data_IF_549806754199
#
_entry.id   IF_549806754199
#
_cell.length_a   1.000
_cell.length_b   1.000
_cell.length_c   1.000
_cell.angle_alpha   90.00
_cell.angle_beta   90.00
_cell.angle_gamma   90.00
#
_symmetry.space_group_name_H-M   'P 1'
#
loop_
_entity.id
_entity.type
_entity.pdbx_description
1 polymer ?
#
# COMPACT_ATOMS: atom_id res chain seq x y z
N UNK A 1 -5.37 18.58 6.08
CA UNK A 1 -4.77 17.54 5.63
C UNK A 1 -5.42 16.72 6.29
N UNK A 2 -6.43 15.90 5.65
CA UNK A 2 -6.41 13.69 6.67
C UNK A 2 -5.87 13.54 7.73
N UNK A 3 -5.92 13.10 8.12
CA UNK A 3 -4.92 12.11 9.40
C UNK A 3 -4.58 11.30 8.68
N UNK A 4 -3.64 10.33 8.39
CA UNK A 4 -3.24 9.09 7.72
C UNK A 4 -3.27 8.03 9.15
N UNK A 5 -4.03 7.33 8.62
CA UNK A 5 -4.97 6.15 9.35
C UNK A 5 -3.72 5.33 10.00
N UNK A 6 -3.91 4.29 11.00
CA UNK A 6 -3.34 3.39 11.03
C UNK A 6 -3.21 2.33 10.84
N UNK A 7 -3.02 1.16 9.81
CA UNK A 7 -3.79 0.24 9.41
C UNK A 7 -2.39 -0.92 9.52
N UNK A 8 -2.33 -1.71 9.18
CA UNK A 8 -1.98 -3.38 9.23
C UNK A 8 -1.17 -3.50 7.27
N UNK A 9 -0.40 -4.20 7.77
CA UNK A 9 0.01 -4.62 6.16
C UNK A 9 -0.93 -5.03 5.66
N UNK A 10 -1.69 -6.28 6.10
CA UNK A 10 -2.65 -7.07 5.36
C UNK A 10 -3.94 -5.73 4.81
N UNK A 11 -3.83 -5.14 5.36
CA UNK A 11 -5.26 -3.99 5.24
C UNK A 11 -4.81 -2.71 3.99
N UNK A 12 -3.68 -2.33 4.35
CA UNK A 12 -2.98 -1.80 3.10
C UNK A 12 -2.70 -2.37 1.64
N UNK A 13 -2.55 -3.81 1.78
CA UNK A 13 -2.90 -4.78 0.89
C UNK A 13 -4.06 -4.69 0.01
N UNK A 14 -4.99 -5.26 0.93
CA UNK A 14 -5.88 -5.03 0.66
C UNK A 14 -6.88 -3.99 -0.33
N UNK A 15 -6.63 -2.72 0.55
CA UNK A 15 -6.80 -1.83 -0.36
C UNK A 15 -5.89 -1.45 -1.71
N UNK A 16 -4.45 -1.38 -1.82
CA UNK A 16 -3.84 -2.02 -2.85
C UNK A 16 -4.26 -2.90 -3.80
N UNK A 17 -5.08 -4.04 -3.90
CA UNK A 17 -5.56 -4.69 -4.61
C UNK A 17 -6.55 -4.52 -5.07
N UNK A 18 -7.82 -3.41 -4.56
CA UNK A 18 -8.77 -2.55 -5.34
C UNK A 18 -8.17 -1.19 -6.16
N UNK A 19 -7.26 -1.42 -5.67
CA UNK A 19 -6.69 -0.12 -7.23
C UNK A 19 -5.90 -0.99 -8.15
N UNK A 20 -6.13 -2.09 -8.59
CA UNK A 20 -5.52 -2.86 -9.50
C UNK A 20 -4.03 -3.31 -9.19
N UNK A 21 -3.73 -3.36 -7.71
CA UNK A 21 -2.40 -4.45 -7.92
C UNK A 21 -2.54 -5.73 -7.53
N UNK A 22 -1.77 -6.33 -8.21
CA UNK A 22 -1.44 -7.84 -7.88
C UNK A 22 -0.75 -8.25 -6.87
N UNK A 23 -0.43 -9.35 -6.06
CA UNK A 23 0.18 -9.18 -5.06
C UNK A 23 1.58 -10.66 -5.83
N UNK A 24 2.84 -10.71 -6.46
CA UNK A 24 3.67 -11.42 -7.10
C UNK A 24 4.53 -12.40 -6.28
N UNK A 25 5.27 -11.84 -5.64
CA UNK A 25 5.83 -12.26 -4.84
C UNK A 25 5.54 -11.68 -2.90
N UNK A 26 5.85 -12.59 -2.00
CA UNK A 26 6.17 -12.65 -0.46
C UNK A 26 7.54 -13.14 -0.32
N UNK A 27 8.36 -12.33 0.52
CA UNK A 27 8.99 -12.65 1.15
C UNK A 27 9.15 -12.99 2.49
N UNK A 28 9.42 -13.96 3.78
CA UNK A 28 9.39 -13.15 4.58
C UNK A 28 8.17 -12.49 5.15
N UNK A 29 8.16 -11.70 5.95
CA UNK A 29 7.09 -10.19 5.96
C UNK A 29 6.79 -9.32 5.38
N UNK A 30 7.72 -9.31 4.13
CA UNK A 30 7.44 -8.13 2.62
C UNK A 30 6.75 -9.15 1.63
N UNK A 31 5.65 -8.64 1.23
CA UNK A 31 5.11 -8.48 0.01
C UNK A 31 4.91 -7.85 -0.80
N UNK A 32 5.69 -8.02 -1.94
CA UNK A 32 5.45 -6.96 -3.42
C UNK A 32 4.69 -7.28 -3.98
N UNK A 33 3.88 -5.81 -4.51
CA UNK A 33 3.12 -5.66 -5.19
C UNK A 33 3.20 -4.91 -6.44
N UNK A 34 2.89 -4.98 -7.85
CA UNK A 34 3.14 -4.72 -8.85
C UNK A 34 1.56 -4.34 -9.22
N UNK A 35 1.43 -3.20 -10.43
CA UNK A 35 0.67 -2.80 -10.91
C UNK A 35 0.58 -2.96 -12.55
N UNK A 36 -0.76 -3.02 -13.25
CA UNK A 36 -0.26 -3.03 -14.65
C UNK A 36 0.08 -1.72 -14.94
N UNK A 37 -0.21 -1.18 -14.80
CA UNK A 37 -0.37 0.91 -15.41
C UNK A 37 1.15 0.68 -14.94
N UNK A 38 2.08 1.27 -16.07
CA UNK A 38 3.54 1.92 -15.99
C UNK A 38 3.21 2.90 -15.03
N UNK A 39 2.34 3.79 -15.04
CA UNK A 39 2.68 5.00 -13.73
C UNK A 39 2.44 4.52 -12.22
N UNK A 40 2.06 3.82 -12.33
CA UNK A 40 2.04 3.00 -10.44
C UNK A 40 3.44 2.20 -10.35
N UNK A 41 4.15 2.71 -9.42
CA UNK A 41 4.87 2.27 -8.20
C UNK A 41 4.68 0.45 -8.17
N UNK A 42 5.88 0.18 -8.03
CA UNK A 42 5.84 -1.19 -7.44
C UNK A 42 6.04 -1.25 -5.61
N UNK A 43 4.93 -2.03 -5.09
CA UNK A 43 5.06 -1.85 -3.77
C UNK A 43 6.03 -3.03 -2.95
N UNK A 44 6.48 -2.46 -1.97
CA UNK A 44 7.16 -3.37 -1.07
C UNK A 44 6.29 -3.46 0.47
N UNK A 45 4.96 -4.35 0.86
CA UNK A 45 4.60 -3.90 2.29
C UNK A 45 4.80 -4.71 3.14
N UNK A 46 5.18 -4.55 4.08
CA UNK A 46 5.64 -5.00 5.33
C UNK A 46 4.17 -5.50 6.04
N UNK A 47 4.04 -7.12 6.17
CA UNK A 47 2.92 -7.82 7.07
C UNK A 47 2.90 -8.13 8.07
N UNK A 48 3.10 -6.75 8.80
CA UNK A 48 2.85 -6.05 10.20
C UNK A 48 1.47 -5.64 10.49
N UNK A 49 1.50 -6.22 12.31
CA UNK A 49 0.28 -5.68 12.99
C UNK A 49 -0.12 -4.49 12.40
N UNK A 50 0.76 -3.72 12.03
CA UNK A 50 1.00 -1.99 12.17
C UNK A 50 2.02 -1.27 11.45
N UNK A 51 1.66 -0.94 10.64
CA UNK A 51 2.67 -0.06 9.47
C UNK A 51 2.98 1.52 10.12
N UNK A 52 3.84 1.92 10.26
CA UNK A 52 4.35 3.01 10.69
C UNK A 52 4.15 3.89 9.69
N UNK A 53 3.78 5.22 10.01
CA UNK A 53 2.74 6.30 9.03
C UNK A 53 3.50 6.86 7.93
N UNK A 54 4.94 6.88 8.13
CA UNK A 54 5.61 7.19 7.11
C UNK A 54 5.84 6.23 6.10
N UNK A 55 6.18 4.81 6.37
CA UNK A 55 5.76 3.98 5.76
C UNK A 55 5.00 4.02 4.55
N UNK A 56 3.65 4.36 4.94
CA UNK A 56 2.19 4.20 4.81
C UNK A 56 2.64 5.37 3.86
N UNK A 57 2.53 6.72 4.10
CA UNK A 57 2.35 7.27 3.24
C UNK A 57 3.40 7.56 1.78
N UNK A 58 4.71 6.69 2.21
CA UNK A 58 5.66 6.70 1.16
C UNK A 58 4.66 5.78 0.24
N UNK A 59 4.35 4.83 0.59
CA UNK A 59 3.43 3.59 -0.08
C UNK A 59 2.23 3.87 -0.99
N UNK A 60 1.66 5.09 -0.22
CA UNK A 60 0.57 5.91 -0.78
C UNK A 60 1.02 6.68 -2.01
N UNK A 61 1.76 7.31 -1.73
CA UNK A 61 2.90 8.23 -3.00
C UNK A 61 3.04 7.47 -4.12
N UNK A 62 3.71 6.25 -3.43
CA UNK A 62 4.37 5.30 -5.02
C UNK A 62 3.34 4.71 -5.58
N UNK A 63 2.11 4.57 -5.25
CA UNK A 63 0.84 4.64 -5.61
C UNK A 63 -0.20 5.16 -6.34
N UNK A 64 0.75 6.25 -6.53
CA UNK A 64 0.07 7.46 -7.11
C UNK A 64 -1.17 7.77 -6.55
N UNK A 65 -1.47 7.95 -5.86
CA UNK A 65 -2.78 8.46 -5.06
C UNK A 65 -2.51 9.36 -4.22
N UNK A 66 -3.37 9.95 -3.63
CA UNK A 66 -3.65 10.73 -2.23
C UNK A 66 -4.16 9.90 -0.97
N UNK A 67 -3.63 10.78 -0.22
CA UNK A 67 -3.79 10.44 1.65
C UNK A 67 -5.89 9.74 1.06
N UNK A 68 -6.49 10.73 1.14
CA UNK A 68 -7.81 10.68 1.02
C UNK A 68 -8.12 9.25 -0.06
N UNK A 69 -7.89 9.96 -1.15
CA UNK A 69 -8.08 8.24 -2.20
C UNK A 69 -8.05 7.26 -1.18
N UNK A 70 -6.37 7.07 -0.76
CA UNK A 70 -6.40 5.54 0.57
C UNK A 70 -7.31 5.49 1.49
N UNK A 71 -8.08 6.50 1.94
CA UNK A 71 -9.15 6.35 3.39
C UNK A 71 -10.43 5.29 2.89
N UNK A 72 -10.56 6.34 1.18
CA UNK A 72 -12.00 5.83 0.73
C UNK A 72 -12.13 4.61 0.19
N UNK A 73 -10.75 3.81 -0.17
CA UNK A 73 -11.21 2.88 -0.44
C UNK A 73 -11.59 1.44 0.42
#
# INVERSE_FOLDING_TARGET
>A
MPKLPQVSGKIAVAKFLRLGYEVVRQKGSHARLINNDPQKGKLSVPMHKTLKKGLLAELIKDAGIDIQEFIDL
#
